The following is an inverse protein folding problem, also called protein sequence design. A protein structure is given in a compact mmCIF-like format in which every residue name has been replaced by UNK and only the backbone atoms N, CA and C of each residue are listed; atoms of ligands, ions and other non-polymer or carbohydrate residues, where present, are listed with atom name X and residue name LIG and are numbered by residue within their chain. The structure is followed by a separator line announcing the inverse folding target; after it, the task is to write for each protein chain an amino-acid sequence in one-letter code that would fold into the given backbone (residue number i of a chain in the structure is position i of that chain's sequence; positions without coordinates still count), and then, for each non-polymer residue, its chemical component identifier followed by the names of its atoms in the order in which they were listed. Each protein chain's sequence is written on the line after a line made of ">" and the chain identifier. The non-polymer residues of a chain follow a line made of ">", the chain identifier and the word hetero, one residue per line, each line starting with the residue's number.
data_IF_883474455202
#
_entry.id   IF_883474455202
#
_cell.length_a   1.000
_cell.length_b   1.000
_cell.length_c   1.000
_cell.angle_alpha   90.00
_cell.angle_beta   90.00
_cell.angle_gamma   90.00
#
_symmetry.space_group_name_H-M   'P 1'
#
loop_
_entity.id
_entity.type
_entity.pdbx_description
1 polymer ?
#
# COMPACT_ATOMS: atom_id res chain seq x y z
N UNK A 1 27.32 -7.44 12.90
CA UNK A 1 26.33 -7.41 14.29
C UNK A 1 24.98 -8.24 12.91
N UNK A 2 24.25 -9.93 13.64
CA UNK A 2 23.78 -10.54 13.10
C UNK A 2 22.42 -9.83 12.47
N UNK A 3 21.69 -9.86 10.87
CA UNK A 3 20.86 -8.93 10.93
C UNK A 3 19.78 -9.33 11.72
N UNK A 4 19.27 -10.71 12.15
CA UNK A 4 18.36 -11.73 12.81
C UNK A 4 17.90 -10.30 14.20
N UNK A 5 19.11 -10.39 14.54
CA UNK A 5 19.62 -9.46 15.96
C UNK A 5 19.02 -8.01 15.81
N UNK A 6 19.48 -7.08 14.26
CA UNK A 6 18.92 -6.05 13.99
C UNK A 6 17.27 -5.99 14.39
N UNK A 7 16.74 -6.74 13.20
CA UNK A 7 15.08 -6.78 13.11
C UNK A 7 14.22 -6.82 14.44
N UNK A 8 15.19 -8.04 15.41
CA UNK A 8 14.07 -8.41 16.80
C UNK A 8 14.33 -7.38 17.86
N UNK A 9 15.58 -6.55 17.54
CA UNK A 9 15.50 -5.16 18.50
C UNK A 9 14.97 -4.13 17.76
N UNK A 10 14.11 -4.13 16.30
CA UNK A 10 13.49 -2.77 16.08
C UNK A 10 11.92 -3.48 16.58
N UNK A 11 12.13 -5.03 16.03
CA UNK A 11 10.60 -5.02 16.63
C UNK A 11 9.75 -4.79 18.25
N UNK A 12 11.11 -5.57 18.43
CA UNK A 12 10.73 -4.95 20.20
C UNK A 12 10.89 -3.44 20.95
N UNK A 13 11.81 -2.82 19.72
CA UNK A 13 11.04 -1.25 20.29
C UNK A 13 10.17 -0.68 19.99
N UNK A 14 8.96 -1.19 19.34
CA UNK A 14 7.62 -0.68 18.88
C UNK A 14 7.85 0.38 18.00
N UNK A 15 8.98 0.67 17.47
CA UNK A 15 9.32 1.88 16.42
C UNK A 15 8.56 1.37 14.75
N UNK A 16 8.70 2.13 14.29
CA UNK A 16 8.11 2.51 13.24
C UNK A 16 9.64 2.26 12.17
N UNK A 17 9.43 1.02 11.28
CA UNK A 17 10.41 0.71 10.25
C UNK A 17 9.67 0.76 9.11
N UNK A 18 10.73 0.90 7.45
CA UNK A 18 10.16 0.56 6.51
C UNK A 18 11.45 -0.46 5.79
N UNK A 19 11.12 -1.48 5.36
CA UNK A 19 11.91 -2.23 4.47
C UNK A 19 11.50 -2.31 3.27
N UNK A 20 13.17 -1.72 2.38
CA UNK A 20 12.73 -1.72 0.88
C UNK A 20 13.81 -2.70 -0.19
N UNK A 21 13.10 -4.07 -0.68
CA UNK A 21 14.03 -5.15 -1.09
C UNK A 21 14.98 -4.42 -2.61
N UNK A 22 16.32 -4.60 -2.19
CA UNK A 22 17.11 -3.89 -3.63
C UNK A 22 17.65 -5.04 -4.11
N UNK A 23 18.34 -4.76 -5.31
CA UNK A 23 18.81 -6.10 -5.81
C UNK A 23 19.92 -6.93 -5.37
N UNK A 24 20.25 -6.22 -4.38
CA UNK A 24 21.45 -6.88 -3.39
C UNK A 24 21.38 -6.99 -1.97
N UNK A 25 20.00 -7.39 -1.98
CA UNK A 25 19.77 -7.16 -0.50
C UNK A 25 18.10 -6.36 0.10
N UNK A 26 18.25 -5.87 1.58
CA UNK A 26 17.70 -5.21 1.87
C UNK A 26 17.66 -4.00 1.98
N UNK A 27 17.45 -2.22 2.21
CA UNK A 27 17.72 -1.51 3.42
C UNK A 27 16.41 -0.93 3.89
N UNK A 28 16.72 -1.19 4.71
CA UNK A 28 16.03 -0.74 6.08
C UNK A 28 16.63 0.37 6.50
N UNK A 29 14.90 1.11 6.59
CA UNK A 29 15.08 2.82 7.29
C UNK A 29 14.33 3.01 8.53
N UNK A 30 14.96 3.54 8.77
CA UNK A 30 14.34 3.89 10.68
C UNK A 30 14.74 5.57 10.92
N UNK A 31 14.36 5.63 12.38
CA UNK A 31 14.15 7.50 12.76
C UNK A 31 13.60 8.44 11.89
N UNK A 32 12.62 8.00 11.59
CA UNK A 32 11.65 8.94 10.51
C UNK A 32 11.56 10.77 11.39
N UNK A 33 12.11 11.30 10.74
CA UNK A 33 12.26 12.85 11.12
C UNK A 33 11.04 13.44 11.01
N UNK A 34 9.91 12.90 9.49
CA UNK A 34 8.92 13.46 9.16
C UNK A 34 8.15 12.90 8.45
N UNK A 35 6.79 12.66 8.99
CA UNK A 35 5.77 11.81 8.42
C UNK A 35 4.88 12.99 8.15
N UNK A 36 4.39 12.93 6.61
CA UNK A 36 3.56 13.64 5.45
C UNK A 36 2.60 12.61 5.07
N UNK A 37 1.45 13.47 5.47
CA UNK A 37 0.09 12.48 4.96
C UNK A 37 -0.29 13.24 4.15
N UNK A 38 -0.62 12.82 2.72
CA UNK A 38 -1.35 13.51 1.62
C UNK A 38 -2.69 13.92 1.72
N UNK A 39 -3.18 15.28 1.25
CA UNK A 39 -4.05 15.48 0.96
C UNK A 39 -4.52 16.98 0.05
N UNK A 40 -5.18 16.75 -0.60
CA UNK A 40 -5.99 17.93 -1.70
C UNK A 40 -5.10 19.03 -1.55
N UNK A 41 -4.78 19.50 0.16
CA UNK A 41 -4.45 20.84 0.21
C UNK A 41 -2.59 20.72 0.11
N UNK A 42 -2.46 19.90 0.41
CA UNK A 42 -0.97 19.70 0.30
C UNK A 42 -0.21 19.16 -0.80
N UNK A 43 -0.52 17.65 -1.31
CA UNK A 43 -0.33 17.25 -2.41
C UNK A 43 0.60 18.16 -4.01
N UNK A 44 0.10 19.11 -4.14
CA UNK A 44 0.88 20.00 -5.16
C UNK A 44 1.67 20.72 -4.66
N UNK A 45 2.33 21.21 -3.35
CA UNK A 45 3.91 21.64 -2.82
C UNK A 45 4.42 20.31 -2.50
N UNK A 46 4.01 19.31 -1.93
CA UNK A 46 4.84 18.23 -1.92
C UNK A 46 5.25 17.45 -2.90
N UNK A 47 5.16 17.52 -4.23
CA UNK A 47 5.32 17.08 -5.34
C UNK A 47 6.24 18.27 -5.79
N UNK A 48 5.95 19.47 -6.08
CA UNK A 48 7.13 20.52 -6.26
C UNK A 48 8.65 20.24 -5.41
N UNK A 49 8.10 20.04 -3.60
CA UNK A 49 9.20 19.86 -3.67
C UNK A 49 9.52 19.46 -3.53
N UNK A 50 10.12 17.87 -4.07
CA UNK A 50 10.36 16.67 -4.47
C UNK A 50 10.93 16.89 -5.96
N UNK A 51 10.29 17.00 -6.80
CA UNK A 51 10.67 17.80 -7.90
C UNK A 51 11.54 18.83 -8.24
N UNK A 52 11.79 19.86 -7.43
CA UNK A 52 12.85 20.97 -7.18
C UNK A 52 14.01 20.78 -7.04
N UNK A 53 14.26 19.30 -6.41
CA UNK A 53 15.40 18.84 -5.41
C UNK A 53 16.43 18.01 -6.96
N UNK A 54 17.19 18.75 -7.20
CA UNK A 54 18.20 18.22 -8.67
C UNK A 54 19.53 18.30 -7.93
N UNK A 55 19.82 18.40 -6.94
CA UNK A 55 21.37 18.41 -6.30
C UNK A 55 21.38 16.78 -5.81
N UNK A 56 22.41 16.50 -5.75
CA UNK A 56 23.32 15.18 -5.13
C UNK A 56 22.54 14.30 -3.94
N UNK A 57 21.77 13.41 -3.97
CA UNK A 57 20.58 13.35 -3.16
C UNK A 57 21.21 12.30 -2.37
N UNK A 58 21.59 12.60 -0.88
CA UNK A 58 21.94 11.01 0.41
C UNK A 58 20.77 10.03 0.13
N UNK A 59 21.04 8.71 0.38
CA UNK A 59 20.34 7.72 0.74
C UNK A 59 19.00 8.18 1.63
N UNK A 60 19.50 8.85 2.66
CA UNK A 60 19.03 9.28 3.43
C UNK A 60 17.69 10.37 3.47
N UNK A 61 18.24 11.40 1.97
CA UNK A 61 17.30 12.95 1.48
C UNK A 61 16.24 12.28 0.95
N UNK A 62 15.50 10.93 0.84
CA UNK A 62 14.47 10.46 -0.09
C UNK A 62 13.32 10.88 1.20
N UNK A 63 12.26 10.51 0.35
CA UNK A 63 10.95 10.32 0.84
C UNK A 63 10.21 8.87 0.86
N UNK A 64 9.95 7.99 1.49
CA UNK A 64 9.98 7.25 1.36
C UNK A 64 8.27 6.58 1.99
N UNK A 65 7.47 6.42 0.70
CA UNK A 65 6.47 6.15 1.23
C UNK A 65 5.30 5.58 -0.22
N UNK A 66 4.24 5.83 -0.02
CA UNK A 66 2.93 5.78 -1.28
C UNK A 66 1.93 6.73 -1.62
N UNK A 67 1.52 7.06 -2.69
CA UNK A 67 0.37 7.47 -3.37
C UNK A 67 -0.64 6.52 -3.50
N UNK A 68 -1.87 6.89 -2.94
CA UNK A 68 -3.54 6.16 -2.51
C UNK A 68 -3.64 6.47 -3.76
N UNK A 69 -4.23 5.35 -4.40
CA UNK A 69 -5.27 5.41 -5.65
C UNK A 69 -6.04 6.88 -6.28
N UNK A 70 -6.81 6.91 -5.20
CA UNK A 70 -8.09 8.25 -4.46
C UNK A 70 -7.04 9.92 -4.89
N UNK A 71 -5.41 9.81 -5.31
CA UNK A 71 -5.01 11.07 -5.63
C UNK A 71 -5.15 10.85 -6.84
N UNK A 72 -4.80 10.35 -7.55
CA UNK A 72 -5.23 9.78 -9.07
C UNK A 72 -6.30 10.71 -9.33
N UNK A 73 -7.68 10.66 -8.61
CA UNK A 73 -8.71 11.23 -9.46
C UNK A 73 -8.59 13.27 -9.06
N UNK A 74 -8.21 13.25 -7.89
CA UNK A 74 -7.96 15.05 -7.57
C UNK A 74 -6.93 15.22 -8.77
N UNK A 75 -5.69 14.44 -9.30
CA UNK A 75 -4.89 15.10 -9.84
C UNK A 75 -5.33 14.88 -11.64
N UNK A 76 -6.41 14.54 -12.00
CA UNK A 76 -6.79 14.59 -13.56
C UNK A 76 -8.28 15.12 -13.40
N UNK A 77 -8.57 15.30 -12.10
CA UNK A 77 -9.68 16.66 -12.70
C UNK A 77 -10.99 15.67 -12.35
N UNK A 78 -11.02 14.36 -12.21
CA UNK A 78 -12.16 13.58 -12.01
C UNK A 78 -12.76 13.33 -10.65
N UNK A 79 -14.08 13.47 -10.73
CA UNK A 79 -14.87 13.68 -9.22
C UNK A 79 -15.58 12.01 -9.30
N UNK A 80 -15.48 11.42 -8.24
CA UNK A 80 -15.98 10.19 -7.97
C UNK A 80 -16.80 10.48 -6.80
N UNK A 81 -17.93 9.63 -6.74
CA UNK A 81 -18.28 9.73 -5.80
C UNK A 81 -17.73 9.45 -4.24
N UNK A 82 -18.06 10.17 -3.41
CA UNK A 82 -17.31 9.63 -1.78
C UNK A 82 -18.07 8.74 -1.57
N UNK A 83 -16.66 7.92 -1.12
CA UNK A 83 -17.08 6.53 -0.46
C UNK A 83 -17.05 6.79 1.08
N UNK A 84 -18.18 6.12 1.69
CA UNK A 84 -18.46 6.82 3.06
C UNK A 84 -17.93 6.31 3.68
N UNK A 85 -16.68 5.19 3.64
CA UNK A 85 -15.95 4.22 4.67
C UNK A 85 -14.73 4.22 4.03
N UNK A 86 -13.59 5.21 3.07
CA UNK A 86 -12.81 5.08 2.96
C UNK A 86 -11.79 5.77 4.02
N UNK A 87 -10.71 4.78 4.41
CA UNK A 87 -10.31 4.95 6.04
C UNK A 87 -9.01 5.22 4.87
N UNK A 88 -8.32 4.56 3.73
CA UNK A 88 -6.85 4.63 3.09
C UNK A 88 -6.91 5.85 2.54
N UNK A 89 -5.70 6.61 3.38
CA UNK A 89 -5.10 8.14 3.07
C UNK A 89 -4.73 8.17 1.58
N UNK A 90 -4.36 9.57 1.05
CA UNK A 90 -4.07 10.11 -0.35
C UNK A 90 -2.60 9.94 -0.51
N UNK A 91 -1.93 9.72 0.58
CA UNK A 91 -0.63 8.91 0.48
C UNK A 91 0.53 9.27 1.72
N UNK A 92 1.11 8.14 1.92
CA UNK A 92 1.19 8.55 3.27
C UNK A 92 3.57 8.33 3.06
N UNK A 93 4.42 9.35 3.22
CA UNK A 93 5.69 9.72 3.09
C UNK A 93 6.31 9.74 4.46
N UNK A 94 7.71 9.21 4.16
CA UNK A 94 8.21 9.30 5.80
C UNK A 94 9.53 9.40 4.93
N UNK A 95 10.37 10.38 5.99
CA UNK A 95 11.54 10.82 6.13
C UNK A 95 12.59 10.33 6.76
N UNK A 96 13.42 9.07 6.32
CA UNK A 96 14.65 8.63 7.41
C UNK A 96 15.57 9.58 7.80
N UNK A 97 16.43 8.62 8.62
CA UNK A 97 17.53 9.32 8.99
C UNK A 97 18.31 8.61 9.09
N UNK A 98 18.02 7.49 9.10
CA UNK A 98 19.01 5.89 9.30
C UNK A 98 18.50 5.16 7.95
N UNK A 99 19.63 4.76 7.80
CA UNK A 99 19.56 3.80 6.65
C UNK A 99 20.87 1.88 6.93
N UNK A 100 20.19 1.43 7.09
CA UNK A 100 21.02 0.15 6.98
C UNK A 100 20.50 -0.54 5.94
N UNK A 101 21.70 -1.04 5.23
CA UNK A 101 21.89 -1.87 4.07
C UNK A 101 22.04 -3.29 4.98
N UNK A 102 21.17 -4.43 4.98
CA UNK A 102 21.06 -5.57 5.28
C UNK A 102 21.26 -6.54 4.04
N UNK A 103 22.17 -7.93 4.01
CA UNK A 103 22.45 -8.68 2.93
C UNK A 103 20.71 -9.65 2.63
N UNK A 104 20.70 -10.20 1.51
CA UNK A 104 20.30 -10.67 1.02
C UNK A 104 19.80 -12.21 2.20
N UNK A 105 20.43 -12.39 3.21
CA UNK A 105 19.95 -13.88 4.17
C UNK A 105 19.09 -13.47 4.91
N UNK A 106 17.82 -12.68 4.75
CA UNK A 106 17.36 -12.46 6.05
C UNK A 106 15.96 -13.41 5.35
N UNK A 107 15.79 -14.40 6.44
CA UNK A 107 14.76 -15.65 6.49
C UNK A 107 13.75 -14.80 7.35
N UNK A 108 12.84 -14.33 6.41
CA UNK A 108 11.42 -14.18 7.69
C UNK A 108 10.60 -15.91 8.00
N UNK A 109 10.99 -15.65 9.13
CA UNK A 109 10.07 -16.57 9.71
C UNK A 109 8.75 -16.58 9.88
N UNK A 110 7.87 -16.62 8.98
CA UNK A 110 6.28 -16.21 8.54
C UNK A 110 5.74 -16.99 10.23
N UNK A 111 4.96 -16.20 11.09
CA UNK A 111 4.53 -16.23 12.11
C UNK A 111 3.72 -17.38 11.38
N UNK A 112 3.81 -18.66 12.73
CA UNK A 112 2.90 -19.71 12.56
C UNK A 112 1.61 -19.12 12.67
N UNK A 113 0.49 -18.87 11.84
CA UNK A 113 -0.69 -18.24 12.06
C UNK A 113 -1.42 -19.66 12.16
N UNK A 114 -2.09 -19.88 13.45
CA UNK A 114 -3.13 -21.21 13.71
C UNK A 114 -4.36 -21.08 12.46
N UNK A 115 -5.15 -22.31 11.81
CA UNK A 115 -5.65 -22.39 10.30
C UNK A 115 -7.19 -21.92 11.18
N UNK A 116 -7.41 -21.05 12.04
CA UNK A 116 -8.56 -20.89 12.00
C UNK A 116 -9.08 -20.91 11.00
N UNK A 117 -10.38 -21.41 11.05
CA UNK A 117 -11.50 -21.41 9.66
C UNK A 117 -11.98 -19.78 9.37
N UNK A 118 -11.58 -19.17 8.17
CA UNK A 118 -11.69 -18.25 8.04
C UNK A 118 -13.02 -17.78 7.06
N UNK A 119 -14.02 -17.70 7.46
CA UNK A 119 -15.47 -17.75 7.11
C UNK A 119 -15.15 -15.96 6.23
N UNK A 120 -15.07 -15.99 4.93
CA UNK A 120 -15.36 -14.78 4.11
C UNK A 120 -16.77 -14.44 3.54
N UNK A 121 -16.89 -13.23 3.88
CA UNK A 121 -17.84 -12.93 3.35
C UNK A 121 -18.00 -11.97 2.18
N UNK A 122 -18.90 -12.61 1.34
CA UNK A 122 -18.99 -11.99 0.04
C UNK A 122 -20.00 -10.80 -0.47
N UNK A 123 -19.53 -9.40 -0.97
CA UNK A 123 -20.21 -8.57 -1.46
C UNK A 123 -21.77 -8.51 -2.09
N UNK A 124 -21.25 -9.84 -2.79
CA UNK A 124 -21.98 -9.96 -4.06
C UNK A 124 -22.87 -11.86 -3.76
N UNK A 125 -23.88 -11.99 -4.27
CA UNK A 125 -24.41 -13.16 -3.95
C UNK A 125 -24.03 -13.30 -6.00
N UNK A 126 -24.40 -14.62 -6.02
CA UNK A 126 -24.31 -15.61 -7.31
C UNK A 126 -25.09 -15.36 -8.05
N UNK A 127 -26.47 -15.08 -7.81
CA UNK A 127 -27.85 -14.38 -8.22
C UNK A 127 -27.45 -12.70 -8.62
N UNK A 128 -26.99 -12.05 -8.09
CA UNK A 128 -27.00 -11.03 -8.20
C UNK A 128 -25.35 -10.95 -9.19
N UNK A 129 -24.48 -11.14 -8.84
CA UNK A 129 -23.46 -11.51 -9.89
C UNK A 129 -23.91 -11.93 -10.97
N UNK A 130 -24.91 -12.74 -11.07
CA UNK A 130 -25.44 -13.32 -12.40
C UNK A 130 -26.24 -12.07 -13.29
N UNK A 131 -26.91 -11.54 -12.74
CA UNK A 131 -27.74 -10.39 -13.12
C UNK A 131 -27.05 -9.51 -13.86
N UNK A 132 -25.84 -8.85 -13.29
CA UNK A 132 -25.15 -7.91 -13.25
C UNK A 132 -24.32 -8.36 -14.06
N UNK A 133 -23.34 -9.60 -14.33
CA UNK A 133 -22.89 -10.32 -15.69
C UNK A 133 -23.65 -9.68 -17.33
N UNK A 134 -25.43 -10.68 -17.14
CA UNK A 134 -25.64 -10.52 -17.90
C UNK A 134 -26.31 -9.56 -18.54
N UNK A 135 -26.34 -8.33 -17.63
CA UNK A 135 -26.57 -6.75 -18.16
C UNK A 135 -25.51 -6.28 -19.01
N UNK A 136 -23.72 -6.52 -18.47
CA UNK A 136 -22.98 -6.11 -19.36
C UNK A 136 -22.66 -6.48 -20.38
N UNK A 137 -23.06 -8.44 -20.83
CA UNK A 137 -22.76 -8.73 -21.55
C UNK A 137 -23.84 -8.50 -22.68
N UNK A 138 -25.07 -7.69 -22.41
CA UNK A 138 -25.79 -7.27 -23.33
C UNK A 138 -24.98 -5.80 -23.82
N UNK A 139 -24.35 -4.85 -22.79
CA UNK A 139 -24.15 -3.66 -23.27
C UNK A 139 -22.55 -3.64 -24.20
N UNK A 140 -21.56 -4.82 -24.01
CA UNK A 140 -20.48 -5.34 -24.89
C UNK A 140 -21.41 -5.51 -25.88
N UNK A 141 -22.23 -6.55 -26.46
CA UNK A 141 -22.73 -7.01 -27.64
C UNK A 141 -23.58 -5.58 -28.11
N UNK A 142 -23.99 -4.68 -27.53
CA UNK A 142 -24.56 -3.26 -28.00
C UNK A 142 -23.46 -2.49 -28.48
N UNK A 143 -22.12 -2.94 -28.27
CA UNK A 143 -20.75 -2.07 -28.66
C UNK A 143 -20.90 -0.48 -27.59
N UNK A 144 -21.81 -0.77 -26.54
CA UNK A 144 -21.16 0.64 -25.63
C UNK A 144 -20.09 0.53 -25.11
N UNK A 145 -19.62 -0.81 -25.17
CA UNK A 145 -18.26 -0.91 -24.34
C UNK A 145 -17.53 -2.47 -25.16
N UNK A 146 -15.85 -2.49 -24.82
CA UNK A 146 -15.29 -3.65 -25.51
C UNK A 146 -14.99 -4.82 -24.32
N UNK A 147 -14.52 -4.19 -23.25
CA UNK A 147 -14.27 -4.67 -22.13
C UNK A 147 -15.07 -4.75 -20.56
N UNK A 148 -15.09 -4.71 -19.72
CA UNK A 148 -15.54 -4.93 -18.13
C UNK A 148 -15.13 -5.87 -17.41
N UNK A 149 -14.65 -4.82 -16.25
CA UNK A 149 -13.95 -6.03 -15.36
C UNK A 149 -15.32 -5.83 -14.05
N UNK A 150 -15.83 -7.19 -13.50
CA UNK A 150 -16.57 -7.14 -12.20
C UNK A 150 -15.68 -7.55 -11.58
N UNK A 151 -15.53 -6.71 -10.14
CA UNK A 151 -15.01 -6.77 -8.96
C UNK A 151 -15.95 -7.08 -7.96
N UNK A 152 -15.80 -8.37 -6.96
CA UNK A 152 -16.05 -9.36 -6.25
C UNK A 152 -15.59 -8.62 -4.59
N UNK A 153 -15.57 -7.99 -3.83
CA UNK A 153 -15.38 -8.00 -2.48
C UNK A 153 -15.40 -8.99 -1.49
N UNK A 154 -14.86 -9.63 -0.78
CA UNK A 154 -14.15 -10.55 0.13
C UNK A 154 -14.09 -9.66 1.19
N UNK A 155 -14.80 -9.68 2.82
CA UNK A 155 -14.71 -9.18 3.78
C UNK A 155 -14.63 -10.02 4.77
N UNK A 156 -13.14 -10.34 6.12
CA UNK A 156 -13.23 -11.32 6.33
C UNK A 156 -13.27 -10.27 7.81
N UNK A 157 -13.53 -11.02 8.91
CA UNK A 157 -13.73 -10.34 9.99
C UNK A 157 -12.13 -10.27 11.51
N UNK A 158 -11.42 -11.14 10.75
CA UNK A 158 -10.01 -11.65 10.95
C UNK A 158 -9.40 -10.30 11.33
N UNK A 159 -8.57 -9.80 12.54
CA UNK A 159 -7.40 -9.14 12.27
C UNK A 159 -5.93 -10.23 11.47
N UNK A 160 -6.04 -9.31 10.22
CA UNK A 160 -4.81 -10.51 10.03
C UNK A 160 -3.69 -9.22 10.24
N UNK A 161 -2.95 -9.68 10.94
CA UNK A 161 -0.93 -9.00 10.59
C UNK A 161 -0.97 -9.18 8.86
N UNK A 162 -0.58 -7.54 8.81
CA UNK A 162 -0.48 -7.38 7.18
C UNK A 162 1.61 -7.47 7.20
N UNK A 163 2.37 -7.98 7.75
CA UNK A 163 3.29 -8.58 8.32
C UNK A 163 3.79 -9.70 7.25
N UNK A 164 2.22 -10.56 7.13
CA UNK A 164 2.34 -11.35 6.24
C UNK A 164 1.74 -11.44 5.07
N UNK A 165 1.23 -10.66 4.44
CA UNK A 165 1.06 -10.16 2.88
C UNK A 165 2.15 -10.16 2.12
N UNK A 166 2.80 -10.82 1.81
CA UNK A 166 3.94 -10.70 0.59
C UNK A 166 3.07 -10.83 -0.84
N UNK A 167 3.95 -9.58 -0.98
CA UNK A 167 2.80 -9.07 -2.33
C UNK A 167 4.29 -9.17 -3.43
#
# INVERSE_FOLDING_TARGET
>A
MSTNKILNDINLSAKPYIIYKTSNGFDLFTDFSKKIILSNNNVTNFLESISSNKKKIKKTDLYIGFFGYELLNYLIGIKFPKQKNNFFPKGIFYKPETLISLSDNLSFKAPTTEKKNKQFKININRKNYTKIFNNFKRKIKQGETYQIKICTKYKNKSKIDLSLIHI
#
